data_IF_065858679004
#
_entry.id   IF_065858679004
#
_cell.length_a   1.000
_cell.length_b   1.000
_cell.length_c   1.000
_cell.angle_alpha   90.00
_cell.angle_beta   90.00
_cell.angle_gamma   90.00
#
_symmetry.space_group_name_H-M   'P 1'
#
loop_
_entity.id
_entity.type
_entity.pdbx_description
1 polymer ?
#
# COMPACT_ATOMS: atom_id res chain seq x y z
N UNK A 1 21.55 1.42 -9.04
CA UNK A 1 19.69 1.42 -8.45
C UNK A 1 19.91 3.07 -8.71
N UNK A 2 19.84 3.94 -10.11
CA UNK A 2 19.50 5.57 -9.66
C UNK A 2 18.54 5.32 -8.80
N UNK A 3 18.84 7.14 -7.99
CA UNK A 3 18.13 7.29 -7.01
C UNK A 3 17.18 8.01 -7.57
N UNK A 4 15.79 7.71 -7.49
CA UNK A 4 14.59 8.37 -8.12
C UNK A 4 13.92 9.77 -7.22
N UNK A 5 14.09 10.71 -7.70
CA UNK A 5 13.26 11.78 -7.27
C UNK A 5 12.08 12.14 -7.46
N UNK A 6 11.59 12.27 -6.35
CA UNK A 6 10.00 13.05 -5.79
C UNK A 6 9.41 13.99 -7.27
N UNK A 7 8.25 13.20 -8.15
CA UNK A 7 7.71 14.27 -9.30
C UNK A 7 7.14 15.54 -8.28
N UNK A 8 6.72 15.63 -7.30
CA UNK A 8 6.06 16.98 -6.52
C UNK A 8 6.97 17.71 -6.37
N UNK A 9 7.87 17.23 -4.78
CA UNK A 9 9.12 17.85 -4.42
C UNK A 9 10.08 18.13 -5.21
N UNK A 10 10.42 17.16 -5.83
CA UNK A 10 12.19 17.47 -6.77
C UNK A 10 12.98 16.89 -5.64
N UNK A 11 12.81 16.07 -3.84
CA UNK A 11 13.51 15.52 -2.86
C UNK A 11 13.67 13.97 -3.38
N UNK A 12 14.93 13.76 -2.70
CA UNK A 12 15.78 11.93 -2.96
C UNK A 12 13.98 11.06 -2.57
N UNK A 13 13.84 10.01 -3.22
CA UNK A 13 13.19 9.28 -2.33
C UNK A 13 13.81 8.10 -1.51
N UNK A 14 14.00 7.81 -0.45
CA UNK A 14 14.53 7.09 -0.15
C UNK A 14 14.42 5.62 -0.31
N UNK A 15 15.54 5.02 -0.36
CA UNK A 15 15.69 3.50 -0.90
C UNK A 15 14.74 2.63 -0.09
N UNK A 16 14.61 2.82 1.11
CA UNK A 16 13.50 1.81 1.90
C UNK A 16 12.50 2.08 1.05
N UNK A 17 11.83 3.35 0.86
CA UNK A 17 10.75 3.30 -0.55
C UNK A 17 10.39 2.81 -1.42
N UNK A 18 11.36 2.83 -2.06
CA UNK A 18 11.66 2.11 -3.60
C UNK A 18 12.09 0.90 -3.43
N UNK A 19 12.58 -0.22 -2.49
CA UNK A 19 12.55 -1.19 -2.10
C UNK A 19 11.05 -1.82 -2.09
N UNK A 20 10.13 -0.84 -0.99
CA UNK A 20 8.59 -1.22 -0.42
C UNK A 20 7.70 -1.08 -1.34
N UNK A 21 8.06 0.32 -2.67
CA UNK A 21 7.01 0.37 -3.52
C UNK A 21 8.21 0.60 -4.79
N UNK A 22 9.04 0.17 -5.73
CA UNK A 22 9.35 0.24 -6.56
C UNK A 22 9.00 0.61 -7.96
N UNK A 23 7.82 0.98 -8.17
CA UNK A 23 6.80 1.46 -9.13
C UNK A 23 6.61 3.28 -8.21
N UNK A 24 6.54 3.99 -7.19
CA UNK A 24 6.23 4.87 -6.72
C UNK A 24 7.22 5.87 -7.51
N UNK A 25 6.54 7.19 -7.60
CA UNK A 25 7.38 8.12 -8.18
C UNK A 25 7.11 9.63 -7.39
N UNK A 26 6.91 9.42 -6.17
CA UNK A 26 6.58 10.46 -4.85
C UNK A 26 7.35 9.89 -3.79
N UNK A 27 7.77 10.68 -2.76
CA UNK A 27 9.05 10.44 -1.65
C UNK A 27 7.67 10.18 -0.35
N UNK A 28 7.84 10.08 0.66
CA UNK A 28 7.38 9.79 2.19
C UNK A 28 6.21 10.75 2.17
N UNK A 29 6.69 12.18 2.24
CA UNK A 29 5.95 13.18 2.60
C UNK A 29 5.51 13.60 1.94
N UNK A 30 5.20 13.38 0.46
CA UNK A 30 4.07 13.34 -0.01
C UNK A 30 3.31 12.82 -0.82
N UNK A 31 3.57 11.52 -0.51
CA UNK A 31 2.24 10.63 -0.70
C UNK A 31 1.52 10.20 0.42
N UNK A 32 2.01 10.69 2.21
CA UNK A 32 1.60 10.85 2.93
C UNK A 32 0.35 12.17 2.96
N UNK A 33 0.64 13.80 2.16
CA UNK A 33 0.15 14.18 1.87
C UNK A 33 -1.27 14.70 1.00
N UNK A 34 -0.29 13.81 -0.32
CA UNK A 34 -1.49 13.91 -1.19
C UNK A 34 -1.76 12.29 -1.72
N UNK A 35 -1.33 11.63 -0.77
CA UNK A 35 -1.87 10.37 -1.34
C UNK A 35 -0.90 9.82 -1.91
N UNK A 36 -0.67 8.45 -2.76
CA UNK A 36 0.80 7.93 -3.56
C UNK A 36 -0.40 7.53 -4.95
N UNK A 37 0.81 7.65 -6.09
CA UNK A 37 0.39 7.52 -7.09
C UNK A 37 -0.42 6.27 -7.23
N UNK A 38 0.07 5.48 -6.45
CA UNK A 38 0.18 3.90 -6.78
C UNK A 38 -1.32 3.57 -6.96
N UNK A 39 -1.98 3.09 -7.86
CA UNK A 39 -3.50 3.02 -7.81
C UNK A 39 -3.35 1.16 -7.81
N UNK A 40 -3.38 0.92 -6.04
CA UNK A 40 -3.48 -0.43 -6.12
C UNK A 40 -5.41 -0.84 -6.32
N UNK A 41 -5.41 -1.64 -6.81
CA UNK A 41 -6.55 -2.04 -6.84
C UNK A 41 -7.14 -2.72 -5.27
N UNK A 42 -8.35 -1.91 -5.35
CA UNK A 42 -8.57 -1.94 -3.44
C UNK A 42 -9.11 -3.53 -3.70
N UNK A 43 -8.22 -4.66 -3.38
CA UNK A 43 -8.07 -6.26 -3.51
C UNK A 43 -9.51 -5.72 -1.96
N UNK A 44 -10.72 -5.96 -1.98
CA UNK A 44 -11.92 -6.27 -1.17
C UNK A 44 -11.11 -7.33 -0.49
N UNK A 45 -10.72 -7.07 1.07
CA UNK A 45 -10.40 -8.20 1.87
C UNK A 45 -11.64 -8.64 2.67
N UNK A 46 -12.52 -8.86 1.59
CA UNK A 46 -13.79 -9.18 1.96
C UNK A 46 -13.81 -11.11 2.42
N UNK A 47 -13.27 -11.25 3.54
CA UNK A 47 -13.54 -12.57 3.57
C UNK A 47 -14.98 -13.20 3.28
N UNK A 48 -15.59 -14.28 2.39
CA UNK A 48 -16.25 -14.95 1.84
C UNK A 48 -17.29 -14.96 3.48
N UNK A 49 -18.38 -14.47 3.19
CA UNK A 49 -19.51 -14.56 4.30
C UNK A 49 -19.74 -16.04 5.06
N UNK A 50 -19.72 -16.81 3.90
CA UNK A 50 -19.42 -18.21 4.53
C UNK A 50 -18.54 -18.60 5.30
N UNK A 51 -17.26 -18.00 5.05
CA UNK A 51 -16.09 -18.15 5.92
C UNK A 51 -16.35 -17.50 6.99
N UNK A 52 -16.44 -16.63 7.05
CA UNK A 52 -16.62 -15.67 8.67
C UNK A 52 -17.70 -16.44 9.10
N UNK A 53 -18.51 -17.18 8.87
CA UNK A 53 -19.70 -17.80 9.89
C UNK A 53 -19.40 -19.20 10.11
N UNK A 54 -18.27 -20.23 9.38
CA UNK A 54 -17.83 -21.17 9.82
C UNK A 54 -16.92 -21.00 10.71
N UNK A 55 -16.17 -20.17 10.54
CA UNK A 55 -15.30 -19.48 11.81
C UNK A 55 -15.70 -19.31 13.28
N UNK A 56 -17.06 -18.67 13.01
CA UNK A 56 -17.99 -18.09 14.36
C UNK A 56 -19.28 -19.37 14.76
N UNK A 57 -19.29 -20.60 13.94
CA UNK A 57 -19.50 -21.74 14.41
C UNK A 57 -18.89 -22.74 14.93
N UNK A 58 -17.43 -22.46 14.88
CA UNK A 58 -16.29 -23.06 15.43
C UNK A 58 -16.17 -22.99 17.03
N UNK A 59 -16.84 -21.87 17.45
CA UNK A 59 -16.54 -21.63 18.66
C UNK A 59 -17.98 -21.73 19.67
N UNK A 60 -18.84 -22.37 19.15
CA UNK A 60 -20.39 -23.00 20.04
C UNK A 60 -20.25 -24.37 19.94
N UNK A 61 -19.14 -25.21 20.28
CA UNK A 61 -19.24 -26.15 20.76
C UNK A 61 -18.75 -26.18 22.25
#
# INVERSE_FOLDING_TARGET
MAPRKCAICGKIIPAERLKALPQTRRCVDCAREKGSDIVTRKVDIGMDADTYKDLLGATRS
#
